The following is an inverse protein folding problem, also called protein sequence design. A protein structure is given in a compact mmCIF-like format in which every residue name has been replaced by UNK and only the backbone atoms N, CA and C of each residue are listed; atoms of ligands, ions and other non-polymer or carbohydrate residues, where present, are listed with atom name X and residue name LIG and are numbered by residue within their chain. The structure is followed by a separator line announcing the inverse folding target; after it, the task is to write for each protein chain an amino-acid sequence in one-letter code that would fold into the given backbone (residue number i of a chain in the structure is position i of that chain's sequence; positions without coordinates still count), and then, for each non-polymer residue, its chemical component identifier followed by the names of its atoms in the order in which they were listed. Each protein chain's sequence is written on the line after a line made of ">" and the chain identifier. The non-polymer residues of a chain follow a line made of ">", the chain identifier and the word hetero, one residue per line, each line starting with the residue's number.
data_IF_255214861970
#
_entry.id   IF_255214861970
#
_cell.length_a   1.000
_cell.length_b   1.000
_cell.length_c   1.000
_cell.angle_alpha   90.00
_cell.angle_beta   90.00
_cell.angle_gamma   90.00
#
_symmetry.space_group_name_H-M   'P 1'
#
loop_
_entity.id
_entity.type
_entity.pdbx_description
1 polymer ?
#
# COMPACT_ATOMS: atom_id res chain seq x y z
N UNK A 1 -3.93 18.79 0.46
CA UNK A 1 -2.70 18.25 1.45
C UNK A 1 -1.52 18.78 1.56
N UNK A 2 -1.04 18.58 3.08
CA UNK A 2 0.14 19.00 3.52
C UNK A 2 1.28 17.99 3.35
N UNK A 3 2.44 18.61 4.04
CA UNK A 3 3.71 17.89 4.03
C UNK A 3 3.47 16.75 5.00
N UNK A 4 2.87 17.33 6.42
CA UNK A 4 2.51 16.32 7.54
C UNK A 4 1.81 14.71 6.62
N UNK A 5 0.81 15.27 6.08
CA UNK A 5 -0.06 14.06 5.32
C UNK A 5 0.72 13.13 4.27
N UNK A 6 1.80 13.43 3.60
CA UNK A 6 2.80 12.98 2.91
C UNK A 6 3.63 12.06 3.34
N UNK A 7 3.79 12.40 4.61
CA UNK A 7 5.03 11.59 5.63
C UNK A 7 3.87 10.89 6.54
N UNK A 8 2.82 10.82 6.84
CA UNK A 8 1.96 9.86 7.08
C UNK A 8 1.55 9.24 6.72
N UNK A 9 1.37 9.48 5.16
CA UNK A 9 0.79 8.26 3.98
C UNK A 9 2.73 7.38 4.01
N UNK A 10 3.31 8.07 3.82
CA UNK A 10 4.84 7.18 3.47
C UNK A 10 5.13 6.33 4.73
N UNK A 11 4.97 6.96 6.04
CA UNK A 11 5.37 5.61 7.16
C UNK A 11 4.00 4.58 7.39
N UNK A 12 3.29 4.94 7.10
CA UNK A 12 2.02 4.16 7.68
C UNK A 12 2.12 3.18 6.12
N UNK A 13 2.18 3.54 4.53
CA UNK A 13 2.53 2.35 3.64
C UNK A 13 3.89 1.71 4.18
N UNK A 14 4.90 2.17 4.37
CA UNK A 14 6.05 1.59 5.35
C UNK A 14 5.76 0.42 6.23
N UNK A 15 4.96 0.74 7.15
CA UNK A 15 4.67 -0.22 7.79
C UNK A 15 3.65 -1.29 8.03
N UNK A 16 2.70 -1.16 6.67
CA UNK A 16 1.54 -1.56 6.45
C UNK A 16 2.05 -2.82 5.26
N UNK A 17 3.32 -2.58 4.34
CA UNK A 17 3.79 -3.52 3.63
C UNK A 17 4.58 -4.13 3.81
N UNK A 18 5.45 -3.68 4.30
CA UNK A 18 6.70 -4.01 5.18
C UNK A 18 6.99 -4.83 6.34
N UNK A 19 6.89 -4.01 7.40
CA UNK A 19 6.46 -4.20 8.81
C UNK A 19 5.58 -5.51 9.15
N UNK A 20 4.23 -5.32 9.16
CA UNK A 20 3.45 -5.94 8.60
C UNK A 20 3.13 -7.50 8.11
N UNK A 21 3.89 -7.47 7.00
CA UNK A 21 4.35 -8.35 6.03
C UNK A 21 5.09 -9.70 6.55
N UNK A 22 4.47 -11.02 6.62
CA UNK A 22 5.08 -11.97 7.35
C UNK A 22 5.96 -12.85 6.41
N UNK A 23 6.72 -13.76 6.68
CA UNK A 23 7.60 -14.38 5.85
C UNK A 23 7.20 -15.33 4.96
N UNK A 24 5.44 -15.55 5.64
CA UNK A 24 5.18 -16.31 4.26
C UNK A 24 4.02 -15.85 2.92
N UNK A 25 3.54 -14.80 3.60
CA UNK A 25 3.56 -13.74 2.52
C UNK A 25 4.04 -13.47 1.79
N UNK A 26 5.09 -13.11 2.26
CA UNK A 26 6.78 -12.27 1.15
C UNK A 26 6.56 -13.48 -0.10
N UNK A 27 7.32 -14.70 1.03
CA UNK A 27 7.53 -15.77 0.20
C UNK A 27 6.81 -16.11 -1.22
N UNK A 28 5.35 -16.68 -0.83
CA UNK A 28 4.46 -17.07 -1.46
C UNK A 28 3.67 -15.89 -2.42
N UNK A 29 3.55 -14.49 -2.73
CA UNK A 29 2.30 -13.76 -3.04
C UNK A 29 2.96 -13.49 -4.66
N UNK A 30 4.21 -14.18 -4.71
CA UNK A 30 4.41 -14.23 -6.25
C UNK A 30 4.16 -15.70 -6.99
N UNK A 31 3.36 -16.54 -6.20
CA UNK A 31 3.22 -18.20 -6.86
C UNK A 31 1.97 -18.39 -6.79
N UNK A 32 1.08 -17.55 -5.34
CA UNK A 32 -0.21 -17.75 -4.73
C UNK A 32 -0.93 -16.48 -4.89
N UNK A 33 -2.06 -16.59 -5.55
CA UNK A 33 -2.81 -15.29 -5.51
C UNK A 33 -3.63 -15.33 -4.23
N UNK A 34 -3.95 -16.21 -3.32
CA UNK A 34 -4.20 -16.27 -1.57
C UNK A 34 -3.08 -15.81 -0.69
N UNK A 35 -1.86 -15.84 -0.81
CA UNK A 35 -1.25 -15.55 -0.32
C UNK A 35 -1.12 -13.80 -0.65
N UNK A 36 -1.07 -13.31 -1.82
CA UNK A 36 -1.08 -12.11 -1.56
C UNK A 36 -2.30 -11.45 -1.75
N UNK A 37 -3.45 -12.20 -1.64
CA UNK A 37 -4.83 -11.41 -0.88
C UNK A 37 -4.29 -11.14 0.35
N UNK A 38 -4.49 -11.93 0.98
CA UNK A 38 -4.01 -12.02 2.68
C UNK A 38 -3.03 -10.91 2.79
N UNK A 39 -2.17 -10.72 2.01
CA UNK A 39 -0.79 -9.66 2.25
C UNK A 39 -1.90 -7.93 2.41
N UNK A 40 -2.72 -8.05 0.92
CA UNK A 40 -2.91 -6.99 0.95
C UNK A 40 -4.08 -6.78 1.97
N UNK A 41 -4.95 -7.60 2.55
CA UNK A 41 -6.20 -7.67 3.74
C UNK A 41 -5.59 -7.02 4.85
N UNK A 42 -4.34 -7.79 4.99
CA UNK A 42 -3.20 -7.46 6.30
C UNK A 42 -3.31 -5.63 6.05
N UNK A 43 -2.24 -5.60 5.08
CA UNK A 43 -2.15 -4.04 4.55
C UNK A 43 -3.58 -3.10 4.98
N UNK A 44 -4.06 -3.39 4.54
CA UNK A 44 -5.31 -2.46 4.21
C UNK A 44 -6.07 -2.59 5.35
N UNK A 45 -6.34 -3.39 6.35
CA UNK A 45 -6.07 -3.04 7.68
C UNK A 45 -5.55 -2.46 8.72
N UNK A 46 -4.56 -3.13 8.09
CA UNK A 46 -3.13 -1.81 8.73
C UNK A 46 -2.98 -0.03 8.44
N UNK A 47 -3.56 0.42 7.08
CA UNK A 47 -3.56 1.29 7.05
C UNK A 47 -4.46 2.44 7.25
N UNK A 48 -6.35 1.21 7.15
CA UNK A 48 -6.88 2.06 8.26
C UNK A 48 -7.22 2.07 9.47
N UNK A 49 -6.20 1.29 10.22
CA UNK A 49 -6.04 1.18 11.83
C UNK A 49 -4.94 3.13 12.01
N UNK A 50 -4.11 3.01 10.83
CA UNK A 50 -3.14 4.11 11.43
C UNK A 50 -3.44 5.34 11.02
N UNK A 51 -4.74 5.10 9.56
CA UNK A 51 -5.03 6.75 9.47
C UNK A 51 -6.43 7.13 9.72
N UNK A 52 -7.15 6.03 10.49
CA UNK A 52 -8.54 6.30 10.74
C UNK A 52 -8.05 7.81 11.93
N UNK A 53 -7.46 7.20 13.40
CA UNK A 53 -6.90 8.20 14.01
C UNK A 53 -6.86 9.58 13.72
N UNK A 54 -6.10 9.95 12.56
CA UNK A 54 -5.66 11.21 11.83
C UNK A 54 -6.94 11.82 11.11
N UNK A 55 -7.20 11.27 10.61
CA UNK A 55 -8.63 11.47 9.88
C UNK A 55 -10.02 12.05 10.57
N UNK A 56 -10.12 10.73 11.93
CA UNK A 56 -11.03 11.27 12.91
C UNK A 56 -10.86 12.94 13.61
N UNK A 57 -9.13 13.30 13.95
CA UNK A 57 -8.89 14.43 14.26
C UNK A 57 -8.38 15.46 13.66
N UNK A 58 -8.96 15.11 12.22
CA UNK A 58 -8.32 15.93 11.08
C UNK A 58 -9.72 17.57 11.33
N UNK A 59 -10.68 16.76 11.52
CA UNK A 59 -12.55 17.84 11.37
C UNK A 59 -12.92 16.91 12.61
N UNK A 60 -13.41 17.12 13.78
CA UNK A 60 -14.41 16.89 14.52
C UNK A 60 -15.81 16.55 14.09
N UNK A 61 -16.50 17.77 13.35
CA UNK A 61 -17.49 18.49 12.90
C UNK A 61 -18.32 17.01 11.74
N UNK A 62 -17.28 16.64 10.96
CA UNK A 62 -17.10 15.97 9.63
C UNK A 62 -16.70 14.85 9.73
N UNK A 63 -16.00 14.05 11.17
CA UNK A 63 -15.21 12.98 11.28
C UNK A 63 -15.96 11.62 11.12
N UNK A 64 -17.50 11.74 10.71
CA UNK A 64 -17.56 10.42 10.39
C UNK A 64 -17.90 10.26 8.61
N UNK A 65 -18.20 11.44 7.94
CA UNK A 65 -18.06 11.61 6.51
C UNK A 65 -16.41 11.43 5.76
N UNK A 66 -15.46 11.77 6.57
CA UNK A 66 -13.95 11.60 6.02
C UNK A 66 -13.93 10.29 6.49
N UNK A 67 -14.25 9.69 7.86
CA UNK A 67 -13.82 7.71 7.89
C UNK A 67 -14.62 7.29 6.88
N UNK A 68 -15.72 7.73 6.11
CA UNK A 68 -16.42 6.81 4.93
C UNK A 68 -15.96 6.95 3.62
N UNK A 69 -14.98 8.16 3.34
CA UNK A 69 -13.64 8.56 2.25
C UNK A 69 -12.73 7.89 2.97
N UNK A 70 -12.03 7.46 3.65
CA UNK A 70 -11.06 6.84 3.85
C UNK A 70 -11.43 5.36 4.43
N UNK A 71 -12.38 4.69 4.41
CA UNK A 71 -12.49 3.75 3.72
C UNK A 71 -12.38 3.56 2.14
N UNK A 72 -12.82 4.31 1.24
CA UNK A 72 -13.08 4.19 -0.02
C UNK A 72 -11.70 4.50 -0.40
N UNK A 73 -11.06 5.21 0.27
CA UNK A 73 -9.14 5.91 0.06
C UNK A 73 -8.59 3.93 0.25
N UNK A 74 -9.07 3.54 1.26
CA UNK A 74 -8.05 2.00 1.47
C UNK A 74 -8.42 0.71 0.46
N UNK A 75 -10.05 1.06 0.25
CA UNK A 75 -10.32 -0.17 -0.94
C UNK A 75 -9.44 0.20 -2.50
N UNK A 76 -9.83 1.38 -2.38
CA UNK A 76 -8.82 1.92 -4.22
C UNK A 76 -7.64 1.50 -4.07
N UNK A 77 -7.03 1.78 -2.80
CA UNK A 77 -5.47 1.36 -2.96
C UNK A 77 -5.40 -0.16 -2.45
N UNK A 78 -6.37 -0.72 -1.92
CA UNK A 78 -6.13 -1.84 -1.92
C UNK A 78 -5.75 -2.71 -2.91
N UNK A 79 -6.98 -2.40 -4.12
CA UNK A 79 -7.07 -2.98 -5.49
C UNK A 79 -5.87 -2.66 -6.56
N UNK A 80 -5.25 -1.43 -6.15
CA UNK A 80 -4.32 -0.93 -6.64
C UNK A 80 -2.51 -1.77 -6.70
N UNK A 81 -3.08 -2.04 -4.79
CA UNK A 81 -1.65 -2.52 -4.24
C UNK A 81 -1.45 -4.04 -5.05
N UNK A 82 -3.03 -4.83 -5.03
CA UNK A 82 -2.70 -5.98 -5.46
C UNK A 82 -2.74 -6.09 -7.15
N UNK A 83 -2.47 -5.41 -7.86
CA UNK A 83 -2.66 -5.43 -9.15
C UNK A 83 -1.23 -5.00 -9.08
N UNK A 84 -0.55 -4.13 -8.89
CA UNK A 84 0.94 -3.66 -8.65
C UNK A 84 1.70 -4.54 -7.93
N UNK A 85 1.88 -5.58 -7.09
CA UNK A 85 1.88 -6.61 -6.40
C UNK A 85 1.87 -7.80 -7.09
N UNK A 86 0.57 -7.88 -8.18
CA UNK A 86 0.87 -9.29 -8.96
C UNK A 86 1.50 -9.16 -10.07
N UNK A 87 2.03 -7.59 -10.47
CA UNK A 87 3.08 -7.64 -11.54
C UNK A 87 4.24 -7.94 -10.93
N UNK A 88 4.50 -6.75 -10.14
CA UNK A 88 6.02 -6.65 -9.68
C UNK A 88 6.60 -7.88 -9.00
N UNK A 89 5.72 -8.77 -8.16
CA UNK A 89 6.15 -9.95 -7.37
C UNK A 89 6.66 -10.98 -7.90
N UNK A 90 5.92 -11.27 -9.14
CA UNK A 90 6.14 -12.29 -10.45
C UNK A 90 7.56 -11.87 -11.29
N UNK A 91 7.79 -10.44 -11.75
CA UNK A 91 8.90 -9.93 -12.17
C UNK A 91 9.90 -9.94 -11.59
N UNK A 92 9.91 -10.00 -10.19
CA UNK A 92 11.12 -9.63 -9.32
C UNK A 92 11.29 -11.66 -9.05
N UNK A 93 10.61 -11.85 -8.84
CA UNK A 93 10.80 -13.77 -8.72
C UNK A 93 11.84 -14.28 -10.01
N UNK A 94 11.47 -13.73 -11.04
CA UNK A 94 11.47 -14.02 -12.47
C UNK A 94 13.26 -13.50 -12.83
N UNK A 95 13.76 -12.28 -12.65
CA UNK A 95 14.65 -11.45 -12.64
C UNK A 95 15.61 -12.27 -10.95
N UNK A 96 15.14 -12.59 -9.89
CA UNK A 96 16.35 -13.14 -9.30
C UNK A 96 16.47 -14.37 -9.75
N UNK A 97 15.69 -15.47 -9.91
CA UNK A 97 16.19 -16.39 -10.30
C UNK A 97 17.44 -16.67 -11.32
N UNK A 98 17.26 -15.28 -12.61
CA UNK A 98 18.01 -15.47 -13.58
C UNK A 98 19.28 -15.03 -13.09
N UNK A 99 19.44 -14.28 -12.02
CA UNK A 99 20.36 -13.61 -11.45
C UNK A 99 20.61 -11.99 -11.63
N UNK A 100 19.51 -11.38 -12.48
CA UNK A 100 19.80 -10.14 -12.76
C UNK A 100 19.42 -8.79 -11.79
N UNK A 101 20.15 -8.86 -10.80
CA UNK A 101 20.59 -8.35 -9.70
C UNK A 101 19.70 -6.76 -9.72
N UNK A 102 20.37 -6.25 -11.05
CA UNK A 102 20.49 -4.96 -11.06
C UNK A 102 18.79 -4.54 -11.59
N UNK A 103 18.44 -5.23 -12.23
CA UNK A 103 16.98 -5.25 -12.81
C UNK A 103 15.63 -5.84 -11.83
N UNK A 104 16.31 -6.26 -10.96
CA UNK A 104 15.32 -6.89 -9.64
C UNK A 104 14.98 -5.61 -9.22
N UNK A 105 16.29 -4.92 -8.27
CA UNK A 105 16.19 -3.72 -7.84
C UNK A 105 15.28 -2.81 -8.09
N UNK A 106 15.64 -2.55 -9.86
CA UNK A 106 15.02 -1.49 -10.52
C UNK A 106 13.35 -1.61 -10.21
N UNK A 107 12.77 -2.80 -10.43
CA UNK A 107 11.10 -3.31 -10.11
C UNK A 107 10.70 -3.22 -8.64
N UNK A 108 11.45 -3.22 -7.60
CA UNK A 108 11.25 -2.77 -6.45
C UNK A 108 11.01 -1.33 -6.15
N UNK A 109 11.79 -0.79 -6.41
CA UNK A 109 11.98 0.77 -6.67
C UNK A 109 11.08 1.28 -7.52
N UNK A 110 10.72 0.77 -8.71
CA UNK A 110 9.44 1.14 -9.51
C UNK A 110 7.30 1.03 -8.73
N UNK A 111 7.91 -0.40 -7.98
CA UNK A 111 6.73 -0.89 -7.41
C UNK A 111 6.30 -0.03 -6.34
N UNK A 112 7.38 0.67 -5.17
CA UNK A 112 7.34 1.59 -4.14
C UNK A 112 7.10 2.62 -5.67
N UNK A 113 7.15 3.16 -5.95
CA UNK A 113 7.23 4.78 -6.35
C UNK A 113 5.85 4.55 -7.20
N UNK A 114 4.84 3.68 -7.83
CA UNK A 114 3.97 3.60 -7.91
C UNK A 114 2.67 3.61 -7.07
N UNK A 115 3.20 2.45 -5.31
CA UNK A 115 2.47 2.58 -4.58
C UNK A 115 2.42 3.71 -4.30
N UNK A 116 3.70 4.83 -3.71
CA UNK A 116 3.12 5.84 -3.34
C UNK A 116 2.83 6.99 -4.18
N UNK A 117 2.72 6.76 -5.33
CA UNK A 117 2.25 8.08 -6.39
C UNK A 117 0.55 7.37 -6.36
N UNK A 118 0.34 6.71 -6.13
CA UNK A 118 -1.26 6.00 -6.31
C UNK A 118 -1.89 6.34 -5.31
N UNK A 119 -0.85 6.25 -4.10
CA UNK A 119 -1.90 6.70 -2.81
C UNK A 119 -1.94 8.19 -1.83
N UNK A 120 -1.05 8.94 -2.79
CA UNK A 120 -0.76 10.65 -2.82
C UNK A 120 -1.89 10.80 -3.93
N UNK A 121 -1.95 10.78 -4.88
CA UNK A 121 -2.83 10.77 -5.91
C UNK A 121 -3.80 10.33 -5.50
N UNK A 122 -4.88 9.78 -5.04
CA UNK A 122 -6.17 8.96 -4.42
C UNK A 122 -6.43 10.51 -3.12
N UNK A 123 -5.50 10.03 -2.40
CA UNK A 123 -5.77 11.08 -1.05
C UNK A 123 -6.29 12.73 -1.60
N UNK A 124 -5.18 13.05 -2.33
CA UNK A 124 -5.66 14.65 -2.67
C UNK A 124 -6.94 14.27 -3.55
N UNK A 125 -7.38 13.47 -4.13
CA UNK A 125 -8.45 13.19 -4.98
C UNK A 125 -9.61 13.55 -4.04
N UNK A 126 -9.59 12.62 -3.15
CA UNK A 126 -10.93 12.63 -1.94
C UNK A 126 -10.83 13.56 -0.85
N UNK A 127 -9.88 13.84 -0.05
CA UNK A 127 -9.60 14.60 0.58
C UNK A 127 -9.59 15.90 0.32
N UNK A 128 -9.10 16.81 -0.98
CA UNK A 128 -8.98 17.97 -1.13
C UNK A 128 -10.06 19.54 -1.27
#
# INVERSE_FOLDING_TARGET
>A
MGIYDILLIIWAHFVADFMLQNDKMAQNKSTSNIWLTNHIMVYSAAMLGIMAPFVYFMDSATSHIQLLWLLVWVTINGALHWITDWCSSRATSYLWQKGDRHNFFVVIGADQAIHLSTMVVTWEWLFS
#
